data_IF_365160486569
#
_entry.id   IF_365160486569
#
_cell.length_a   1.000
_cell.length_b   1.000
_cell.length_c   1.000
_cell.angle_alpha   90.00
_cell.angle_beta   90.00
_cell.angle_gamma   90.00
#
_symmetry.space_group_name_H-M   'P 1'
#
loop_
_entity.id
_entity.type
_entity.pdbx_description
1 polymer ?
#
# COMPACT_ATOMS: atom_id res chain seq x y z
N UNK A 1 51.08 -51.67 1.16
CA UNK A 1 50.22 -51.09 0.71
C UNK A 1 48.66 -51.30 0.99
N UNK A 2 47.81 -50.10 0.82
CA UNK A 2 47.82 -48.96 0.74
C UNK A 2 47.87 -47.66 1.46
N UNK A 3 48.57 -46.67 1.48
CA UNK A 3 48.36 -45.53 0.51
C UNK A 3 46.87 -44.43 0.82
N UNK A 4 47.06 -43.29 1.76
CA UNK A 4 46.04 -42.43 1.77
C UNK A 4 45.61 -41.22 0.82
N UNK A 5 45.00 -41.29 0.16
CA UNK A 5 45.20 -40.50 -1.55
C UNK A 5 44.96 -39.17 -1.23
N UNK A 6 46.32 -38.44 -1.45
CA UNK A 6 46.48 -37.05 -1.45
C UNK A 6 45.77 -36.58 -2.56
N UNK A 7 44.37 -36.12 -2.96
CA UNK A 7 43.85 -35.49 -4.22
C UNK A 7 44.17 -34.26 -4.01
N UNK A 8 45.34 -33.87 -4.89
CA UNK A 8 46.13 -32.80 -5.54
C UNK A 8 44.79 -32.38 -6.40
N UNK A 9 44.89 -30.92 -6.58
CA UNK A 9 43.95 -29.87 -7.09
C UNK A 9 43.86 -30.24 -8.40
N UNK A 10 42.46 -29.97 -8.79
CA UNK A 10 41.82 -29.55 -9.81
C UNK A 10 41.32 -28.30 -9.80
N UNK A 11 42.21 -27.11 -9.58
CA UNK A 11 41.22 -26.15 -10.33
C UNK A 11 40.38 -25.77 -11.28
N UNK A 12 39.47 -26.43 -11.76
CA UNK A 12 38.51 -26.11 -12.65
C UNK A 12 38.10 -24.39 -12.01
N UNK A 13 37.97 -23.62 -12.59
CA UNK A 13 37.65 -22.86 -12.80
C UNK A 13 36.46 -22.74 -13.02
N UNK A 14 35.46 -22.49 -12.06
CA UNK A 14 33.99 -22.23 -11.84
C UNK A 14 34.13 -20.86 -11.77
N UNK A 15 33.83 -20.30 -12.92
CA UNK A 15 33.29 -18.83 -12.69
C UNK A 15 32.49 -18.65 -11.90
N UNK A 16 33.00 -18.24 -10.41
CA UNK A 16 31.75 -17.67 -9.62
C UNK A 16 31.19 -16.89 -9.92
N UNK A 17 29.87 -17.10 -10.82
CA UNK A 17 28.67 -15.90 -10.88
C UNK A 17 28.43 -15.34 -9.94
N UNK A 18 29.00 -14.08 -9.79
CA UNK A 18 28.53 -12.92 -8.24
C UNK A 18 27.17 -13.67 -7.84
N UNK A 19 27.09 -13.98 -6.60
CA UNK A 19 26.00 -14.59 -6.04
C UNK A 19 24.61 -13.61 -6.51
N UNK A 20 23.74 -13.81 -6.96
CA UNK A 20 22.57 -13.10 -7.92
C UNK A 20 22.58 -12.49 -6.06
N UNK A 21 22.55 -11.05 -5.98
CA UNK A 21 22.27 -10.38 -4.88
C UNK A 21 20.65 -10.31 -4.57
N UNK A 22 20.15 -11.62 -3.95
CA UNK A 22 18.83 -11.59 -3.46
C UNK A 22 17.95 -10.76 -2.84
N UNK A 23 17.67 -9.81 -3.02
CA UNK A 23 16.93 -9.12 -1.71
C UNK A 23 15.81 -9.18 -1.88
N UNK A 24 15.22 -9.96 -0.12
CA UNK A 24 14.37 -10.41 -0.10
C UNK A 24 13.22 -9.08 0.10
N UNK A 25 11.91 -9.47 0.16
CA UNK A 25 11.00 -8.43 0.16
C UNK A 25 9.58 -8.74 1.05
N UNK A 26 9.98 -7.52 2.41
CA UNK A 26 8.88 -7.72 2.85
C UNK A 26 7.72 -6.74 2.88
N UNK A 27 6.61 -7.17 3.30
CA UNK A 27 5.14 -6.62 3.19
C UNK A 27 4.93 -6.43 4.40
N UNK A 28 3.45 -5.31 4.38
CA UNK A 28 3.10 -4.81 5.73
C UNK A 28 2.38 -6.66 6.72
N UNK A 29 2.30 -7.30 5.61
CA UNK A 29 1.18 -8.45 6.36
C UNK A 29 2.26 -10.11 6.25
N UNK A 30 2.92 -10.18 4.79
CA UNK A 30 3.43 -11.26 4.27
C UNK A 30 5.16 -10.76 3.98
N UNK A 31 5.52 -11.97 4.56
CA UNK A 31 6.79 -11.76 3.88
C UNK A 31 7.50 -13.01 2.77
N UNK A 32 8.49 -12.72 1.70
CA UNK A 32 8.79 -13.35 0.60
C UNK A 32 10.13 -13.49 0.66
N UNK A 33 10.88 -14.11 0.70
CA UNK A 33 12.62 -14.77 0.79
C UNK A 33 12.17 -16.34 0.04
N UNK A 34 13.64 -16.25 -0.90
CA UNK A 34 13.36 -17.42 -2.14
C UNK A 34 14.20 -18.71 -1.25
N UNK A 35 13.77 -19.67 -1.13
CA UNK A 35 14.53 -20.95 -0.41
C UNK A 35 16.05 -21.16 -1.49
N UNK A 36 16.72 -21.94 -0.91
CA UNK A 36 18.01 -22.37 -1.81
C UNK A 36 17.26 -23.67 -2.40
N UNK A 37 18.63 -23.56 -3.65
CA UNK A 37 17.81 -23.76 -4.73
C UNK A 37 18.08 -25.63 -4.57
N UNK A 38 16.79 -26.28 -5.25
CA UNK A 38 17.04 -27.94 -5.30
C UNK A 38 16.11 -27.73 -7.11
N UNK A 39 16.77 -28.00 -7.82
CA UNK A 39 16.81 -28.66 -9.26
C UNK A 39 15.96 -27.44 -10.28
N UNK A 40 16.64 -25.97 -10.18
CA UNK A 40 16.43 -25.20 -11.79
C UNK A 40 15.32 -24.29 -11.20
N UNK A 41 14.64 -24.56 -9.94
CA UNK A 41 13.23 -23.96 -9.83
C UNK A 41 13.31 -23.05 -8.52
N UNK A 42 13.45 -22.02 -8.68
CA UNK A 42 13.35 -20.58 -8.17
C UNK A 42 11.96 -20.71 -7.46
N UNK A 43 12.04 -21.19 -6.23
CA UNK A 43 10.20 -20.89 -5.20
C UNK A 43 10.90 -20.26 -4.51
N UNK A 44 9.68 -19.11 -4.31
CA UNK A 44 9.78 -18.07 -3.79
C UNK A 44 8.61 -18.52 -2.23
N UNK A 45 9.25 -18.24 -0.94
CA UNK A 45 8.85 -18.78 0.27
C UNK A 45 7.82 -17.69 0.63
N UNK A 46 6.54 -17.27 0.31
CA UNK A 46 6.25 -16.52 1.02
C UNK A 46 5.18 -16.98 1.89
N UNK A 47 5.72 -16.38 3.10
CA UNK A 47 4.62 -16.89 4.37
C UNK A 47 3.89 -15.68 4.99
N UNK A 48 3.00 -15.41 5.80
CA UNK A 48 2.40 -14.42 7.05
C UNK A 48 3.52 -14.06 8.08
N UNK A 49 3.98 -13.07 7.43
CA UNK A 49 4.64 -12.48 8.56
C UNK A 49 3.95 -11.81 10.14
N UNK A 50 2.71 -11.76 9.97
CA UNK A 50 2.12 -11.27 11.26
C UNK A 50 0.93 -12.57 11.13
N UNK A 51 0.90 -13.16 12.47
CA UNK A 51 -0.05 -14.14 12.90
C UNK A 51 -1.59 -13.46 13.51
N UNK A 52 -1.44 -12.83 14.20
CA UNK A 52 -2.42 -12.08 14.86
C UNK A 52 -1.97 -10.28 14.70
N UNK A 53 -3.35 -9.45 14.52
CA UNK A 53 -3.00 -7.96 15.01
C UNK A 53 -2.81 -7.61 16.26
N UNK A 54 -3.37 -8.50 17.66
CA UNK A 54 -3.03 -8.60 19.05
C UNK A 54 -1.92 -9.11 19.30
N UNK A 55 -0.41 -9.26 18.22
CA UNK A 55 0.61 -9.89 18.75
C UNK A 55 1.60 -8.53 19.72
N UNK A 56 2.46 -8.85 20.36
CA UNK A 56 2.88 -8.25 21.76
C UNK A 56 3.69 -6.90 20.20
N UNK A 57 4.26 -6.13 20.88
CA UNK A 57 4.85 -4.92 20.37
C UNK A 57 6.52 -5.51 19.74
N UNK A 58 7.06 -6.36 20.52
CA UNK A 58 8.37 -6.77 20.28
C UNK A 58 8.23 -7.14 19.16
N UNK A 59 7.17 -8.21 19.06
CA UNK A 59 7.35 -8.87 18.18
C UNK A 59 6.29 -8.05 16.45
N UNK A 60 5.46 -7.53 16.75
CA UNK A 60 4.73 -6.72 15.47
C UNK A 60 5.14 -5.10 15.95
N UNK A 61 5.77 -4.25 15.19
CA UNK A 61 6.27 -3.05 15.54
C UNK A 61 4.63 -2.31 15.57
N UNK A 62 4.43 -0.96 16.50
CA UNK A 62 3.40 -0.17 16.90
C UNK A 62 3.23 0.11 15.70
N UNK A 63 4.66 0.81 14.61
CA UNK A 63 4.20 1.85 13.26
C UNK A 63 3.50 0.91 12.66
N UNK A 64 3.65 -0.35 12.37
CA UNK A 64 2.93 -1.04 10.93
C UNK A 64 1.77 -1.54 11.56
N UNK A 65 1.39 -1.57 13.02
CA UNK A 65 -0.30 -1.23 13.46
C UNK A 65 -0.82 -0.39 12.78
N UNK A 66 -0.45 0.85 13.57
CA UNK A 66 -1.33 2.02 13.24
C UNK A 66 -0.97 2.39 11.76
N UNK A 67 0.12 1.76 10.62
CA UNK A 67 0.18 1.88 8.98
C UNK A 67 -1.29 1.32 8.36
N UNK A 68 -1.52 -0.12 9.25
CA UNK A 68 -2.77 -1.48 9.23
C UNK A 68 -3.95 -0.16 9.02
N UNK A 69 -4.10 0.16 10.52
CA UNK A 69 -5.26 0.96 11.05
C UNK A 69 -5.54 1.87 10.02
N UNK A 70 -4.43 3.05 9.21
CA UNK A 70 -5.07 4.13 8.80
C UNK A 70 -5.07 3.91 7.23
N UNK A 71 -4.46 2.72 6.45
CA UNK A 71 -4.69 1.93 5.41
C UNK A 71 -6.18 1.73 5.52
N UNK A 72 -6.69 1.16 6.48
CA UNK A 72 -7.89 0.55 6.73
C UNK A 72 -9.47 1.53 6.73
N UNK A 73 -8.88 2.26 7.68
CA UNK A 73 -9.40 3.74 7.86
C UNK A 73 -9.98 4.50 5.98
N UNK A 74 -8.72 4.86 5.85
CA UNK A 74 -9.14 5.23 4.33
C UNK A 74 -9.34 4.98 3.11
N UNK A 75 -9.14 3.32 3.45
CA UNK A 75 -10.04 2.39 2.54
C UNK A 75 -11.76 2.80 2.41
N UNK A 76 -12.32 2.51 3.91
CA UNK A 76 -13.39 2.48 4.39
C UNK A 76 -14.09 4.09 3.81
N UNK A 77 -13.06 5.13 3.74
CA UNK A 77 -13.75 6.36 3.65
C UNK A 77 -13.69 6.41 2.38
N UNK A 78 -13.16 6.23 1.53
CA UNK A 78 -13.08 6.08 0.29
C UNK A 78 -14.20 5.12 -0.64
N UNK A 79 -14.51 3.55 -0.07
CA UNK A 79 -15.33 3.06 -0.09
C UNK A 79 -16.82 3.65 0.20
N UNK A 80 -16.99 4.48 1.25
CA UNK A 80 -18.09 5.10 1.47
C UNK A 80 -18.73 6.55 0.42
N UNK A 81 -17.34 7.03 0.00
CA UNK A 81 -17.68 7.89 -0.93
C UNK A 81 -18.40 7.65 -2.21
N UNK A 82 -17.17 6.27 -2.41
CA UNK A 82 -17.88 5.77 -4.45
C UNK A 82 -19.28 5.00 -3.83
N UNK A 83 -19.56 4.60 -2.89
CA UNK A 83 -21.05 3.90 -2.54
C UNK A 83 -21.95 5.34 -2.62
N UNK A 84 -21.06 6.54 -2.31
CA UNK A 84 -22.29 7.81 -2.16
C UNK A 84 -22.14 8.55 -3.53
N UNK A 85 -21.15 8.21 -4.23
CA UNK A 85 -21.49 8.90 -5.73
C UNK A 85 -22.20 7.74 -6.18
N UNK A 86 -22.36 6.73 -6.72
CA UNK A 86 -23.08 5.48 -7.12
C UNK A 86 -24.65 5.93 -6.89
N UNK A 87 -24.88 5.89 -5.25
CA UNK A 87 -26.17 5.82 -4.90
C UNK A 87 -26.73 7.02 -5.15
N UNK A 88 -26.07 8.29 -5.45
CA UNK A 88 -25.96 9.93 -6.00
C UNK A 88 -26.39 9.57 -7.19
N UNK A 89 -25.66 8.64 -8.09
CA UNK A 89 -26.24 8.49 -9.15
C UNK A 89 -27.62 8.32 -9.97
N UNK A 90 -27.72 7.08 -9.07
CA UNK A 90 -29.50 6.32 -9.09
C UNK A 90 -30.40 7.12 -8.09
N UNK A 91 -30.05 8.06 -6.87
CA UNK A 91 -30.99 8.86 -6.42
C UNK A 91 -30.89 10.54 -6.49
N UNK A 92 -30.62 11.10 -7.57
CA UNK A 92 -30.01 12.66 -7.86
C UNK A 92 -31.07 13.03 -7.53
N UNK A 93 -32.93 12.18 -7.74
CA UNK A 93 -33.98 12.85 -7.73
C UNK A 93 -34.51 13.47 -6.61
N UNK A 94 -33.84 13.24 -5.44
CA UNK A 94 -34.72 13.18 -4.09
C UNK A 94 -33.79 13.86 -2.89
N UNK A 95 -32.62 13.56 -2.86
CA UNK A 95 -31.44 14.28 -1.25
C UNK A 95 -30.89 15.62 -1.80
N UNK A 96 -31.53 16.44 -2.17
CA UNK A 96 -30.64 17.84 -2.90
C UNK A 96 -30.64 18.71 -1.47
N UNK A 97 -29.00 18.42 -0.76
CA UNK A 97 -28.28 19.63 0.26
C UNK A 97 -26.89 19.26 0.38
N UNK A 98 -26.57 18.12 0.82
CA UNK A 98 -25.62 17.27 1.38
C UNK A 98 -24.31 16.55 0.92
N UNK A 99 -24.96 15.74 -0.08
CA UNK A 99 -23.41 15.20 -0.48
C UNK A 99 -22.69 15.34 -1.32
N UNK A 100 -22.79 16.25 -1.86
CA UNK A 100 -22.00 17.07 -3.12
C UNK A 100 -20.90 18.13 -2.18
N UNK A 101 -20.70 18.17 -1.09
CA UNK A 101 -19.55 18.56 -0.22
C UNK A 101 -18.66 18.33 0.73
N UNK A 102 -19.28 17.08 1.02
CA UNK A 102 -18.61 16.24 1.80
C UNK A 102 -18.06 15.05 1.36
N UNK A 103 -18.19 14.81 -0.10
CA UNK A 103 -17.53 14.03 -0.64
C UNK A 103 -15.73 14.13 -1.29
N UNK A 104 -15.71 15.62 -1.40
CA UNK A 104 -14.14 15.52 -1.72
C UNK A 104 -13.64 16.16 -1.16
N UNK A 105 -14.14 16.57 0.26
CA UNK A 105 -13.31 16.82 1.66
C UNK A 105 -13.34 15.42 2.33
N UNK A 106 -13.99 14.27 2.20
CA UNK A 106 -13.77 13.17 2.97
C UNK A 106 -12.77 12.12 2.05
N UNK A 107 -12.63 12.35 0.68
CA UNK A 107 -11.25 11.59 0.01
C UNK A 107 -9.97 12.26 0.65
N UNK A 108 -10.15 13.92 0.29
CA UNK A 108 -8.65 14.55 1.38
C UNK A 108 -8.31 13.59 2.60
N UNK A 109 -9.61 13.74 3.15
CA UNK A 109 -9.16 12.97 4.68
C UNK A 109 -8.57 11.53 4.46
N UNK A 110 -9.52 10.94 3.29
CA UNK A 110 -9.25 9.37 3.10
C UNK A 110 -7.39 9.50 2.78
N UNK A 111 -6.97 10.33 1.64
CA UNK A 111 -6.14 10.75 0.89
C UNK A 111 -4.61 11.08 2.20
N UNK A 112 -4.91 11.75 3.14
CA UNK A 112 -4.09 12.03 4.54
C UNK A 112 -3.90 10.71 5.13
N UNK A 113 -4.83 10.12 5.44
CA UNK A 113 -4.62 8.63 6.13
C UNK A 113 -3.79 7.73 5.65
N UNK A 114 -3.78 7.40 4.53
CA UNK A 114 -2.70 6.32 3.62
C UNK A 114 -1.45 7.20 3.50
N UNK A 115 -1.61 8.56 3.22
CA UNK A 115 -0.21 9.08 3.40
C UNK A 115 0.55 8.74 4.90
N UNK A 116 -0.32 8.72 5.97
CA UNK A 116 0.41 8.34 7.50
C UNK A 116 0.95 7.23 7.09
N UNK A 117 -0.09 6.08 6.99
CA UNK A 117 -0.09 4.73 6.50
C UNK A 117 1.44 4.61 5.62
N UNK A 118 1.65 5.02 4.68
CA UNK A 118 2.70 5.07 3.89
C UNK A 118 3.88 5.84 4.79
N UNK A 119 4.13 6.53 5.67
CA UNK A 119 5.26 7.46 6.30
C UNK A 119 5.64 6.03 7.67
N UNK A 120 4.74 5.78 7.92
CA UNK A 120 4.72 4.84 8.98
C UNK A 120 5.24 3.59 9.05
N UNK A 121 5.10 3.07 7.40
CA UNK A 121 5.13 1.92 7.02
C UNK A 121 7.28 1.44 7.40
N UNK A 122 7.96 2.52 6.31
CA UNK A 122 9.31 2.33 6.29
C UNK A 122 9.66 2.61 7.59
N UNK A 123 8.96 3.50 9.15
CA UNK A 123 9.23 3.86 10.07
C UNK A 123 9.50 1.92 10.65
N UNK A 124 9.00 1.34 10.69
CA UNK A 124 8.48 -0.06 11.12
C UNK A 124 9.67 -0.93 11.26
N UNK A 125 11.10 -0.46 10.36
CA UNK A 125 11.93 -1.15 9.88
C UNK A 125 12.50 -1.34 10.50
N UNK A 126 12.97 -0.77 11.79
CA UNK A 126 14.10 -0.71 12.88
C UNK A 126 13.63 -1.93 13.99
N UNK A 127 12.74 -2.76 13.76
CA UNK A 127 12.57 -4.16 15.12
C UNK A 127 13.27 -5.26 14.44
N UNK A 128 13.68 -5.61 15.50
CA UNK A 128 14.54 -7.12 15.91
C UNK A 128 14.13 -8.13 14.72
N UNK A 129 12.57 -8.27 15.01
CA UNK A 129 12.07 -9.51 13.99
C UNK A 129 12.51 -8.93 12.02
N UNK A 130 12.79 -7.76 11.87
CA UNK A 130 12.96 -7.15 10.83
C UNK A 130 14.52 -7.96 10.13
N UNK A 131 15.25 -7.41 11.25
CA UNK A 131 17.02 -7.70 11.69
C UNK A 131 17.20 -8.43 11.01
N UNK A 132 16.18 -10.05 11.86
CA UNK A 132 16.38 -11.17 11.28
C UNK A 132 16.49 -11.42 9.66
N UNK A 133 15.33 -10.76 9.06
CA UNK A 133 15.34 -11.24 7.95
C UNK A 133 16.42 -10.01 6.60
N UNK A 134 16.19 -8.73 6.73
CA UNK A 134 16.67 -7.92 5.74
C UNK A 134 18.06 -7.55 6.62
N UNK A 135 18.69 -8.22 8.00
CA UNK A 135 19.92 -8.15 8.33
C UNK A 135 20.15 -7.09 9.45
N UNK A 136 21.36 -7.00 9.67
CA UNK A 136 21.51 -5.67 11.01
C UNK A 136 21.58 -4.38 10.92
N UNK A 137 21.72 -3.75 9.40
CA UNK A 137 21.64 -2.55 8.97
C UNK A 137 20.09 -1.96 8.74
N UNK A 138 19.16 -2.70 8.86
CA UNK A 138 17.64 -2.13 8.75
C UNK A 138 17.45 -0.99 9.68
N UNK A 139 17.37 -0.02 10.16
CA UNK A 139 17.19 1.03 10.41
C UNK A 139 15.63 1.75 9.65
N UNK A 140 15.09 2.37 10.80
CA UNK A 140 13.67 3.49 10.48
C UNK A 140 14.13 4.23 9.23
N UNK A 141 13.31 3.82 7.82
CA UNK A 141 13.37 4.61 6.77
C UNK A 141 14.83 3.76 6.21
N UNK A 142 16.01 3.29 6.83
CA UNK A 142 16.77 2.41 6.14
C UNK A 142 16.64 0.59 5.47
N UNK A 143 16.27 0.65 4.34
CA UNK A 143 16.28 -1.53 4.47
C UNK A 143 16.84 -2.24 4.62
N UNK A 144 18.36 -1.63 4.43
CA UNK A 144 19.24 -2.92 4.38
C UNK A 144 19.45 -3.35 3.35
N UNK A 145 19.71 -5.25 3.99
CA UNK A 145 19.79 -5.96 2.81
C UNK A 145 17.81 -6.47 1.98
N UNK A 146 16.93 -5.87 2.31
CA UNK A 146 15.75 -6.07 1.67
C UNK A 146 15.51 -4.94 0.58
N UNK A 147 14.25 -5.22 -0.25
CA UNK A 147 13.62 -4.73 -0.75
C UNK A 147 12.40 -4.30 -0.83
N UNK A 148 11.97 -2.94 -1.35
CA UNK A 148 10.10 -2.69 -1.41
C UNK A 148 9.67 -3.46 -2.41
N UNK A 149 8.01 -4.08 -2.28
CA UNK A 149 7.64 -4.62 -3.07
C UNK A 149 6.67 -3.44 -3.76
N UNK A 150 5.91 -4.51 -4.91
CA UNK A 150 5.22 -3.61 -5.21
C UNK A 150 4.06 -2.69 -5.33
N UNK A 151 3.33 -3.20 -4.25
CA UNK A 151 2.21 -2.82 -3.60
C UNK A 151 2.67 -1.81 -2.58
N UNK A 152 3.99 -1.11 -2.28
CA UNK A 152 4.31 -0.36 -1.69
C UNK A 152 4.03 1.12 -2.76
N UNK A 153 4.76 0.77 -4.18
CA UNK A 153 4.48 1.69 -5.27
C UNK A 153 3.51 1.67 -5.61
N UNK A 154 1.95 0.74 -5.45
CA UNK A 154 0.66 1.00 -5.85
C UNK A 154 0.15 2.05 -4.61
N UNK A 155 0.36 1.83 -3.68
CA UNK A 155 -0.71 2.40 -2.21
C UNK A 155 -0.02 3.91 -2.82
N UNK A 156 1.49 4.63 -2.61
CA UNK A 156 1.82 5.89 -3.31
C UNK A 156 1.01 6.48 -4.61
N UNK A 157 1.05 5.56 -5.80
CA UNK A 157 -0.18 5.29 -7.12
C UNK A 157 -1.39 5.94 -5.99
N UNK A 158 -1.91 5.14 -5.92
CA UNK A 158 -3.32 5.18 -4.70
C UNK A 158 -3.24 6.55 -4.32
N UNK A 159 -2.46 6.43 -3.03
CA UNK A 159 -2.61 8.07 -2.64
C UNK A 159 -2.56 9.33 -3.48
N UNK A 160 -1.82 9.66 -4.39
CA UNK A 160 -1.54 10.75 -5.66
C UNK A 160 -3.09 10.72 -6.37
N UNK A 161 -3.49 9.51 -6.95
CA UNK A 161 -4.93 9.35 -7.45
C UNK A 161 -5.89 9.91 -6.63
N UNK A 162 -6.27 9.31 -5.56
CA UNK A 162 -7.12 10.01 -4.56
C UNK A 162 -6.91 11.46 -3.58
N UNK A 163 -5.74 12.15 -4.08
CA UNK A 163 -5.80 13.59 -3.87
C UNK A 163 -6.14 14.52 -5.15
N UNK A 164 -5.65 13.81 -6.51
CA UNK A 164 -6.48 14.01 -7.99
C UNK A 164 -7.85 14.16 -7.90
N UNK A 165 -8.49 12.95 -7.13
CA UNK A 165 -9.64 12.80 -7.48
C UNK A 165 -10.40 13.35 -6.16
N UNK A 166 -9.56 14.18 -5.48
CA UNK A 166 -10.23 14.86 -4.34
C UNK A 166 -10.29 16.26 -4.92
N UNK A 167 -9.32 17.07 -5.71
CA UNK A 167 -9.24 17.71 -6.52
C UNK A 167 -10.56 18.36 -7.25
N UNK A 168 -10.43 17.04 -7.75
CA UNK A 168 -11.53 17.46 -9.20
C UNK A 168 -13.15 17.10 -8.57
N UNK A 169 -13.39 16.70 -7.36
CA UNK A 169 -14.24 16.52 -6.90
C UNK A 169 -14.92 17.92 -5.99
N UNK A 170 -13.80 18.59 -5.35
CA UNK A 170 -14.41 20.22 -5.34
C UNK A 170 -14.56 21.10 -6.24
N UNK A 171 -13.63 20.93 -7.23
CA UNK A 171 -13.73 21.52 -8.28
C UNK A 171 -15.41 21.28 -9.46
N UNK A 172 -15.82 20.19 -9.29
CA UNK A 172 -16.93 19.76 -9.84
C UNK A 172 -18.31 20.40 -8.95
N UNK A 173 -18.01 20.31 -7.55
CA UNK A 173 -18.80 20.75 -6.30
C UNK A 173 -19.16 22.52 -6.76
N UNK A 174 -17.74 22.82 -6.96
CA UNK A 174 -17.80 24.24 -7.35
C UNK A 174 -18.72 25.07 -8.63
N UNK A 175 -18.60 23.91 -9.02
CA UNK A 175 -19.08 24.69 -10.49
C UNK A 175 -20.77 24.07 -10.40
N UNK A 176 -21.41 22.87 -9.93
CA UNK A 176 -22.42 22.69 -9.32
C UNK A 176 -23.36 24.07 -8.73
N UNK A 177 -22.71 23.99 -7.75
CA UNK A 177 -23.00 25.03 -6.95
C UNK A 177 -23.36 26.30 -6.50
N UNK A 178 -23.25 27.01 -7.98
CA UNK A 178 -23.10 28.12 -8.30
C UNK A 178 -24.80 28.70 -8.25
N UNK A 179 -25.36 29.41 -7.77
CA UNK A 179 -26.15 30.16 -7.84
C UNK A 179 -27.65 30.34 -8.38
N UNK A 180 -26.59 30.78 -9.49
CA UNK A 180 -27.49 30.70 -10.89
C UNK A 180 -28.30 29.36 -11.32
N UNK A 181 -27.34 28.03 -11.18
CA UNK A 181 -27.41 26.70 -11.29
C UNK A 181 -27.81 26.18 -10.25
N UNK A 182 -28.48 26.79 -9.05
CA UNK A 182 -29.26 26.86 -8.39
C UNK A 182 -30.72 27.01 -8.33
N UNK A 183 -30.77 28.22 -8.51
CA UNK A 183 -32.08 28.88 -9.28
C UNK A 183 -32.74 28.41 -10.24
N UNK A 184 -32.51 28.07 -11.34
CA UNK A 184 -32.65 27.24 -12.77
C UNK A 184 -32.95 25.90 -12.22
N UNK A 185 -32.43 25.75 -11.15
CA UNK A 185 -32.79 24.16 -10.08
C UNK A 185 -34.07 24.58 -9.79
N UNK A 186 -34.64 25.58 -8.68
CA UNK A 186 -35.39 25.80 -8.25
C UNK A 186 -36.86 26.12 -9.22
N UNK A 187 -36.30 26.93 -10.38
CA UNK A 187 -37.18 27.06 -11.24
C UNK A 187 -37.96 26.10 -12.00
N UNK A 188 -37.63 24.93 -11.92
CA UNK A 188 -38.21 23.78 -12.31
C UNK A 188 -37.59 23.38 -13.71
N UNK A 189 -36.71 23.73 -14.71
CA UNK A 189 -36.36 23.65 -15.81
C UNK A 189 -35.93 22.01 -15.40
N UNK A 190 -36.04 21.12 -16.23
CA UNK A 190 -36.02 19.45 -16.08
C UNK A 190 -34.46 19.16 -16.40
N UNK A 191 -33.71 18.64 -15.38
CA UNK A 191 -32.41 18.33 -15.89
C UNK A 191 -32.31 17.09 -16.85
N UNK A 192 -31.96 17.20 -17.64
CA UNK A 192 -31.76 15.80 -18.50
C UNK A 192 -30.03 15.41 -18.23
N UNK A 193 -30.12 14.02 -17.99
CA UNK A 193 -28.78 13.39 -17.36
C UNK A 193 -27.82 13.36 -18.61
N UNK A 194 -26.80 13.66 -18.37
CA UNK A 194 -25.62 13.81 -19.37
C UNK A 194 -24.81 12.44 -18.61
N UNK A 195 -24.90 11.66 -19.18
CA UNK A 195 -24.06 10.58 -19.16
C UNK A 195 -22.76 10.55 -19.73
#
# INVERSE_FOLDING_TARGET
APKRPLIRGRLSGATMRPPQLYRPSIGLYNRCVKLHQIDELFTDNCAPFVTSLSMPSDEFPSPWKASLAFFAIGLVLMAMTVLSAVLGCCVQSVLKKSIFTVSGTVQAVAGLMFLLGLLLYPAGWGTRRVHTVCGPHSEPFMLGGCSLGWAFYLAIGSTLVTFVCSVLSVQAEVSTSSDKVQDEILEGKNLICLV
#
